data_IF_197744385592
#
_entry.id   IF_197744385592
#
_cell.length_a   1.000
_cell.length_b   1.000
_cell.length_c   1.000
_cell.angle_alpha   90.00
_cell.angle_beta   90.00
_cell.angle_gamma   90.00
#
_symmetry.space_group_name_H-M   'P 1'
#
loop_
_entity.id
_entity.type
_entity.pdbx_description
1 polymer ?
#
# COMPACT_ATOMS: atom_id res chain seq x y z
N UNK A 1 8.05 33.39 98.69
CA UNK A 1 6.76 33.20 98.80
C UNK A 1 6.26 32.54 98.01
N UNK A 2 5.45 31.26 98.60
CA UNK A 2 4.71 30.15 97.76
C UNK A 2 3.69 30.49 96.59
N UNK A 3 4.06 29.44 96.03
CA UNK A 3 2.78 28.49 95.23
C UNK A 3 1.95 28.84 93.54
N UNK A 4 1.97 27.48 93.29
CA UNK A 4 0.97 26.89 92.42
C UNK A 4 -0.03 27.42 90.93
N UNK A 5 0.72 26.92 89.85
CA UNK A 5 0.05 25.63 89.18
C UNK A 5 -1.34 26.65 88.73
N UNK A 6 -1.38 26.55 87.36
CA UNK A 6 -1.68 25.40 85.88
C UNK A 6 -0.86 25.88 84.71
N UNK A 7 -1.07 25.76 83.61
CA UNK A 7 -1.37 24.46 82.91
C UNK A 7 -0.67 24.02 81.21
N UNK A 8 -0.61 22.59 81.25
CA UNK A 8 -0.48 21.85 79.90
C UNK A 8 0.18 22.19 78.79
N UNK A 9 1.48 21.33 78.24
CA UNK A 9 2.75 21.46 77.68
C UNK A 9 2.28 20.03 76.52
N UNK A 10 3.07 19.26 76.13
CA UNK A 10 3.30 19.98 74.69
C UNK A 10 3.58 19.15 73.61
N UNK A 11 3.66 19.53 72.01
CA UNK A 11 3.87 18.42 71.17
C UNK A 11 5.35 17.74 71.59
N UNK A 12 5.83 16.52 70.64
CA UNK A 12 6.80 17.18 70.13
C UNK A 12 6.84 15.95 69.34
N UNK A 13 7.83 16.37 68.02
CA UNK A 13 8.15 15.55 67.18
C UNK A 13 9.23 13.98 66.91
N UNK A 14 8.96 13.17 66.56
CA UNK A 14 10.33 12.27 65.97
C UNK A 14 9.08 10.83 65.55
N UNK A 15 9.85 10.95 63.49
CA UNK A 15 10.16 9.56 63.25
C UNK A 15 9.88 8.36 64.41
N UNK A 16 9.40 7.22 63.47
CA UNK A 16 9.04 6.31 63.57
C UNK A 16 8.72 5.04 61.90
N UNK A 17 9.72 4.52 61.57
CA UNK A 17 9.76 3.12 60.47
C UNK A 17 9.12 2.41 61.14
N UNK A 18 7.96 2.07 60.18
CA UNK A 18 7.13 1.12 60.23
C UNK A 18 7.31 -0.14 58.88
N UNK A 19 8.28 -1.38 59.06
CA UNK A 19 8.09 -2.75 58.41
C UNK A 19 6.91 -3.44 58.67
N UNK A 20 6.10 -3.59 57.83
CA UNK A 20 5.53 -4.97 57.83
C UNK A 20 5.39 -6.14 56.61
N UNK A 21 5.31 -6.78 56.50
CA UNK A 21 5.19 -7.91 55.02
C UNK A 21 3.52 -8.63 55.52
N UNK A 22 2.83 -8.72 53.98
CA UNK A 22 1.66 -9.55 53.77
C UNK A 22 0.80 -9.46 53.45
N UNK A 23 0.75 -10.14 52.62
CA UNK A 23 -0.35 -11.05 51.67
C UNK A 23 -2.02 -10.36 51.89
N UNK A 24 -2.51 -9.78 50.48
CA UNK A 24 -3.88 -10.08 50.57
C UNK A 24 -4.43 -10.12 49.19
N UNK A 25 -4.72 -11.37 48.38
CA UNK A 25 -5.68 -11.69 46.90
C UNK A 25 -6.78 -10.17 47.20
N UNK A 26 -6.32 -9.88 45.57
CA UNK A 26 -8.17 -8.87 45.72
C UNK A 26 -8.83 -9.88 44.39
N UNK A 27 -10.46 -10.07 44.90
CA UNK A 27 -11.03 -11.12 43.65
C UNK A 27 -11.57 -10.39 42.32
N UNK A 28 -11.53 -11.26 41.88
CA UNK A 28 -12.46 -11.20 40.31
C UNK A 28 -13.36 -9.93 40.64
N UNK A 29 -13.56 -9.20 39.84
CA UNK A 29 -14.53 -8.23 38.79
C UNK A 29 -14.09 -7.85 37.28
N UNK A 30 -14.82 -8.91 37.32
CA UNK A 30 -15.08 -8.93 35.73
C UNK A 30 -15.73 -7.43 35.27
N UNK A 31 -15.26 -6.85 33.97
CA UNK A 31 -15.21 -5.71 33.25
C UNK A 31 -14.53 -6.10 31.73
N UNK A 32 -15.47 -6.69 31.27
CA UNK A 32 -15.64 -6.87 29.52
C UNK A 32 -14.76 -5.76 28.81
N UNK A 33 -13.16 -5.74 28.30
CA UNK A 33 -12.93 -5.22 27.38
C UNK A 33 -12.07 -6.06 26.82
N UNK A 34 -12.50 -6.52 25.51
CA UNK A 34 -12.02 -7.19 24.25
C UNK A 34 -10.80 -6.40 23.95
N UNK A 35 -10.28 -6.06 24.06
CA UNK A 35 -8.80 -5.82 23.38
C UNK A 35 -7.94 -6.73 23.10
N UNK A 36 -7.66 -7.16 21.94
CA UNK A 36 -6.94 -6.35 20.98
C UNK A 36 -5.16 -7.55 20.94
N UNK A 37 -4.97 -8.03 20.15
CA UNK A 37 -4.05 -9.12 19.93
C UNK A 37 -2.55 -8.87 20.50
N UNK A 38 -1.83 -8.85 21.75
CA UNK A 38 -0.18 -8.82 21.42
C UNK A 38 0.24 -9.63 21.33
N UNK A 39 0.76 -10.55 20.80
CA UNK A 39 2.55 -11.18 19.91
C UNK A 39 3.67 -10.42 20.34
N UNK A 40 4.11 -10.65 21.47
CA UNK A 40 5.51 -10.19 21.55
C UNK A 40 6.42 -11.62 20.87
N UNK A 41 7.27 -11.32 19.98
CA UNK A 41 8.16 -12.64 19.74
C UNK A 41 8.93 -12.21 18.01
N UNK A 42 10.23 -11.75 18.49
CA UNK A 42 10.64 -11.56 17.00
C UNK A 42 11.22 -13.04 16.22
N UNK A 43 10.09 -13.35 15.49
CA UNK A 43 10.17 -13.76 14.38
C UNK A 43 9.56 -13.59 13.50
N UNK A 44 9.94 -13.59 11.97
CA UNK A 44 8.98 -13.04 10.82
C UNK A 44 7.46 -12.48 11.01
N UNK A 45 6.81 -11.98 11.38
CA UNK A 45 5.79 -10.95 11.76
C UNK A 45 4.67 -11.55 11.06
N UNK A 46 3.51 -12.99 11.09
CA UNK A 46 2.62 -13.28 10.50
C UNK A 46 1.83 -11.98 9.83
N UNK A 47 2.22 -11.80 8.67
CA UNK A 47 1.70 -10.71 7.83
C UNK A 47 -0.03 -10.68 8.34
N UNK A 48 -0.47 -9.28 9.27
CA UNK A 48 -1.80 -9.62 9.31
C UNK A 48 -2.93 -8.15 8.12
N UNK A 49 -3.72 -8.49 8.26
CA UNK A 49 -4.91 -7.61 7.66
C UNK A 49 -4.93 -6.49 7.87
N UNK A 50 -3.95 -6.43 8.70
CA UNK A 50 -3.33 -4.34 9.00
C UNK A 50 -2.27 -4.21 9.29
N UNK A 51 -1.66 -3.43 8.57
CA UNK A 51 -0.01 -2.46 9.05
C UNK A 51 -0.02 -1.63 8.93
N UNK A 52 0.41 -0.74 10.13
CA UNK A 52 0.04 0.60 10.34
C UNK A 52 1.56 1.00 9.94
N UNK A 53 1.55 2.70 9.07
CA UNK A 53 2.34 3.49 8.68
C UNK A 53 3.85 3.11 9.41
N UNK A 54 3.75 3.10 10.51
CA UNK A 54 5.43 3.28 11.21
C UNK A 54 5.89 1.73 11.38
N UNK A 55 5.65 0.49 10.77
CA UNK A 55 6.11 -0.42 10.34
C UNK A 55 6.20 -1.00 9.19
N UNK A 56 5.97 0.18 8.57
CA UNK A 56 6.75 -0.34 7.28
C UNK A 56 8.33 -0.14 7.05
N UNK A 57 8.66 -1.50 6.38
CA UNK A 57 10.37 -1.82 6.09
C UNK A 57 10.82 -1.05 5.49
N UNK A 58 11.87 0.29 5.69
CA UNK A 58 12.68 1.11 4.53
C UNK A 58 13.35 -0.32 4.01
N UNK A 59 13.63 0.30 2.94
CA UNK A 59 14.41 -0.54 1.45
C UNK A 59 14.98 0.38 1.31
N UNK A 60 15.14 1.37 0.64
CA UNK A 60 15.82 2.59 0.48
C UNK A 60 15.55 4.25 1.27
N UNK A 61 17.00 4.82 1.77
CA UNK A 61 16.66 6.54 2.91
C UNK A 61 17.80 6.88 2.05
N UNK A 62 17.35 7.98 1.75
CA UNK A 62 18.39 9.39 1.12
C UNK A 62 18.06 10.11 1.28
N UNK A 63 18.68 11.46 0.79
CA UNK A 63 18.31 12.98 1.20
C UNK A 63 17.64 13.29 0.05
N UNK A 64 17.33 12.51 -1.07
CA UNK A 64 16.96 12.67 -2.38
C UNK A 64 15.29 12.00 -2.12
N UNK A 65 15.11 11.38 -1.59
CA UNK A 65 13.62 10.35 -1.28
C UNK A 65 13.88 8.78 -0.22
N UNK A 66 13.15 7.99 -0.49
CA UNK A 66 12.31 6.75 0.32
C UNK A 66 12.26 5.86 -0.05
N UNK A 67 12.50 4.38 -0.29
CA UNK A 67 11.91 3.63 -0.38
C UNK A 67 11.22 2.48 0.84
N UNK A 68 9.69 2.38 1.18
CA UNK A 68 9.36 1.68 2.47
C UNK A 68 8.14 0.66 1.48
N UNK A 69 8.67 -0.27 2.33
CA UNK A 69 7.63 -1.86 1.84
C UNK A 69 6.89 -2.48 3.04
N UNK A 70 5.74 -3.42 2.94
CA UNK A 70 5.15 -3.76 3.83
C UNK A 70 4.63 -5.16 2.97
N UNK A 71 4.50 -6.40 3.67
CA UNK A 71 4.17 -7.56 3.11
C UNK A 71 2.76 -7.59 3.95
N UNK A 72 1.48 -7.62 3.20
CA UNK A 72 -0.15 -7.48 4.02
C UNK A 72 -0.99 -9.02 3.59
N UNK A 73 -1.88 -9.84 4.80
CA UNK A 73 -1.93 -11.35 4.44
C UNK A 73 -4.08 -10.83 4.01
N UNK A 74 -4.22 -11.64 3.15
CA UNK A 74 -6.02 -11.68 3.55
C UNK A 74 -5.96 -12.81 4.41
N UNK A 75 -5.24 -13.35 4.61
CA UNK A 75 -5.44 -14.96 5.22
C UNK A 75 -5.62 -16.19 4.22
N UNK A 76 -5.31 -15.86 2.94
CA UNK A 76 -5.41 -17.06 2.29
C UNK A 76 -4.49 -16.84 1.07
N UNK A 77 -3.94 -18.00 0.95
CA UNK A 77 -2.33 -17.46 -0.30
C UNK A 77 -1.26 -16.84 0.65
N UNK A 78 -0.57 -16.31 -0.40
CA UNK A 78 0.85 -15.60 0.16
C UNK A 78 0.67 -13.98 0.54
N UNK A 79 1.70 -13.52 0.73
CA UNK A 79 0.80 -12.22 1.47
C UNK A 79 1.04 -11.28 0.12
N UNK A 80 0.34 -9.82 0.31
CA UNK A 80 1.05 -9.16 -1.10
C UNK A 80 2.11 -8.41 -0.76
N UNK A 81 2.69 -7.83 -1.63
CA UNK A 81 4.17 -7.17 -1.78
C UNK A 81 3.68 -5.61 -2.22
N UNK A 82 3.66 -4.42 -0.95
CA UNK A 82 3.19 -3.52 -1.25
C UNK A 82 5.04 -2.34 -0.99
N UNK A 83 4.79 -1.50 -1.75
CA UNK A 83 6.11 -0.46 -2.18
C UNK A 83 5.77 0.87 -1.59
N UNK A 84 6.45 2.13 -1.01
CA UNK A 84 6.04 3.24 -1.42
C UNK A 84 7.18 3.83 -1.77
N UNK A 85 6.89 4.65 -2.73
CA UNK A 85 8.26 5.54 -3.76
C UNK A 85 7.87 6.68 -3.37
N UNK A 86 9.10 7.65 -2.13
CA UNK A 86 8.78 9.30 -2.49
C UNK A 86 9.52 9.52 -2.90
N UNK A 87 10.01 10.47 -3.84
CA UNK A 87 11.05 10.93 -4.55
C UNK A 87 10.79 12.60 -3.84
N UNK A 88 11.83 13.34 -3.33
CA UNK A 88 12.22 14.57 -3.07
C UNK A 88 11.77 15.31 -5.08
N UNK A 89 11.32 16.30 -5.17
CA UNK A 89 11.75 17.55 -5.94
C UNK A 89 13.27 17.45 -6.97
N UNK A 90 13.27 17.14 -7.96
CA UNK A 90 14.45 17.17 -9.18
C UNK A 90 15.51 15.76 -8.25
N UNK A 91 14.29 14.57 -8.00
CA UNK A 91 15.07 13.47 -7.78
C UNK A 91 14.91 12.57 -8.85
N UNK A 92 15.90 11.25 -8.94
CA UNK A 92 16.04 10.00 -9.87
C UNK A 92 16.44 9.02 -9.20
N UNK A 93 14.89 8.31 -9.34
CA UNK A 93 14.69 6.66 -8.85
C UNK A 93 15.06 5.75 -10.26
N UNK A 94 17.31 5.13 -9.88
CA UNK A 94 17.93 4.82 -10.96
C UNK A 94 17.19 3.61 -11.40
N UNK A 95 17.76 3.22 -12.63
CA UNK A 95 17.38 2.20 -13.05
C UNK A 95 17.06 0.92 -12.40
N UNK A 96 16.40 -0.06 -12.54
CA UNK A 96 16.41 -1.45 -11.91
C UNK A 96 15.50 -2.37 -13.00
N UNK A 97 15.74 -3.43 -13.23
CA UNK A 97 15.26 -4.58 -13.86
C UNK A 97 14.15 -5.35 -13.04
N UNK A 98 12.87 -5.15 -13.59
CA UNK A 98 11.29 -5.43 -12.63
C UNK A 98 11.19 -6.98 -12.83
N UNK A 99 11.12 -7.84 -11.51
CA UNK A 99 11.05 -9.49 -11.43
C UNK A 99 9.43 -9.63 -11.04
N UNK A 100 9.13 -8.73 -10.59
CA UNK A 100 7.40 -9.07 -10.95
C UNK A 100 6.51 -7.61 -11.99
N UNK A 101 5.24 -8.11 -11.35
CA UNK A 101 4.06 -7.51 -12.38
C UNK A 101 4.02 -6.51 -11.52
N UNK A 102 4.30 -4.95 -11.89
CA UNK A 102 4.13 -3.70 -10.82
C UNK A 102 2.82 -3.36 -11.71
N UNK A 103 1.80 -2.80 -10.59
CA UNK A 103 0.80 -2.32 -10.55
C UNK A 103 0.67 -1.20 -9.60
N UNK A 104 0.68 0.48 -10.16
CA UNK A 104 0.93 1.32 -9.17
C UNK A 104 0.02 2.73 -9.63
N UNK A 105 0.04 3.37 -8.42
CA UNK A 105 -1.19 4.82 -8.41
C UNK A 105 -0.09 6.03 -7.57
N UNK A 106 -0.24 7.18 -8.42
CA UNK A 106 0.43 8.03 -8.14
C UNK A 106 -0.54 8.90 -7.10
N UNK A 107 -0.15 8.75 -6.34
CA UNK A 107 -0.66 9.62 -4.92
C UNK A 107 -0.72 11.41 -5.49
N UNK A 108 0.74 11.82 -4.72
CA UNK A 108 1.28 13.18 -5.05
C UNK A 108 2.14 13.44 -5.81
N UNK A 109 2.20 14.55 -5.93
CA UNK A 109 3.31 15.01 -7.00
C UNK A 109 3.31 14.76 -8.80
N UNK A 110 4.25 15.16 -9.70
CA UNK A 110 4.73 14.75 -10.61
C UNK A 110 5.98 14.38 -11.32
N UNK A 111 5.82 13.50 -11.89
CA UNK A 111 7.12 13.07 -12.77
C UNK A 111 7.15 12.44 -13.95
N UNK A 112 8.28 12.31 -14.55
CA UNK A 112 8.07 11.20 -15.67
C UNK A 112 8.48 9.73 -15.37
N UNK A 113 8.09 8.70 -15.80
CA UNK A 113 8.35 7.02 -16.14
C UNK A 113 8.83 6.88 -17.50
N UNK A 114 10.36 6.11 -16.91
CA UNK A 114 10.54 5.51 -18.63
C UNK A 114 11.17 4.52 -17.78
N UNK A 115 10.82 3.60 -19.12
CA UNK A 115 11.04 2.24 -19.25
C UNK A 115 11.58 1.67 -20.74
N UNK A 116 12.55 0.63 -20.81
CA UNK A 116 13.00 0.03 -21.81
C UNK A 116 11.25 -1.12 -22.37
N UNK A 117 11.24 -1.18 -23.16
CA UNK A 117 10.67 -2.10 -24.44
C UNK A 117 11.36 -2.75 -25.65
N UNK A 118 11.14 -3.88 -26.05
CA UNK A 118 12.46 -4.96 -26.54
C UNK A 118 13.09 -3.91 -27.81
N UNK A 119 12.81 -3.38 -28.14
CA UNK A 119 13.33 -2.50 -29.31
C UNK A 119 13.86 -0.66 -28.84
N UNK A 120 12.69 -0.16 -28.20
CA UNK A 120 13.11 1.23 -27.71
C UNK A 120 12.61 1.32 -25.91
N UNK A 121 13.20 3.09 -25.88
CA UNK A 121 12.54 3.65 -24.49
C UNK A 121 11.45 4.53 -24.56
N UNK A 122 9.96 3.98 -23.86
CA UNK A 122 9.15 4.19 -23.67
C UNK A 122 9.15 5.00 -22.71
N UNK A 123 8.71 6.53 -22.45
CA UNK A 123 8.26 7.75 -21.71
C UNK A 123 7.01 7.90 -21.46
N UNK A 124 6.61 7.98 -20.12
CA UNK A 124 5.27 9.20 -20.21
C UNK A 124 5.46 9.90 -18.75
N UNK A 125 5.16 10.82 -19.23
CA UNK A 125 4.54 12.29 -17.66
C UNK A 125 3.50 11.34 -16.60
N UNK A 126 3.83 11.41 -15.27
CA UNK A 126 2.58 11.08 -14.67
C UNK A 126 2.32 11.96 -13.64
N UNK A 127 1.32 12.23 -13.17
CA UNK A 127 0.87 13.13 -12.21
C UNK A 127 0.19 12.18 -11.04
N UNK A 128 -0.48 13.17 -9.82
CA UNK A 128 -1.48 12.49 -8.96
C UNK A 128 -2.90 12.06 -9.68
N UNK A 129 -2.99 11.02 -9.52
CA UNK A 129 -4.10 10.38 -9.95
C UNK A 129 -3.89 9.09 -11.01
N UNK A 130 -2.62 9.09 -11.52
CA UNK A 130 -2.52 8.41 -12.15
C UNK A 130 -2.23 7.14 -12.53
N UNK A 131 -2.65 5.85 -13.18
CA UNK A 131 -2.70 4.50 -13.32
C UNK A 131 -1.74 4.04 -14.18
N UNK A 132 -0.35 3.19 -13.82
CA UNK A 132 0.35 2.51 -14.57
C UNK A 132 0.35 1.00 -14.48
N UNK A 133 0.93 0.14 -15.09
CA UNK A 133 1.31 -1.04 -15.30
C UNK A 133 2.70 -1.43 -15.98
N UNK A 134 3.78 -1.73 -15.09
CA UNK A 134 5.06 -2.38 -15.95
C UNK A 134 4.84 -3.81 -15.40
N UNK A 135 5.52 -4.89 -16.77
CA UNK A 135 5.21 -6.22 -16.43
C UNK A 135 6.72 -6.23 -16.33
N UNK A 136 6.63 -7.88 -15.67
CA UNK A 136 8.07 -8.20 -15.31
C UNK A 136 9.36 -8.43 -16.23
N UNK A 137 10.75 -8.42 -16.24
CA UNK A 137 11.64 -7.93 -17.02
C UNK A 137 11.82 -6.46 -18.06
N UNK A 138 11.17 -5.98 -17.53
CA UNK A 138 10.83 -4.24 -18.25
C UNK A 138 12.52 -3.40 -17.31
N UNK A 139 13.08 -3.18 -17.97
CA UNK A 139 13.66 -2.13 -16.69
C UNK A 139 13.03 -0.84 -16.99
N UNK A 140 12.93 -0.47 -15.50
CA UNK A 140 12.59 1.58 -15.57
C UNK A 140 13.11 2.24 -14.54
N UNK A 141 12.78 3.35 -14.61
CA UNK A 141 13.67 4.45 -13.94
C UNK A 141 12.32 5.72 -13.82
N UNK A 142 12.47 6.27 -12.51
CA UNK A 142 11.17 7.43 -12.43
C UNK A 142 12.16 9.05 -11.94
N UNK A 143 11.56 9.31 -12.58
CA UNK A 143 12.19 11.31 -12.17
C UNK A 143 11.30 11.80 -11.80
N UNK A 144 11.38 13.04 -10.63
CA UNK A 144 10.40 13.89 -9.74
C UNK A 144 10.53 14.67 -10.46
N UNK A 145 9.30 16.09 -10.75
CA UNK A 145 9.44 16.76 -11.21
C UNK A 145 10.35 17.98 -10.38
N UNK A 146 10.54 19.44 -11.01
CA UNK A 146 11.01 20.89 -10.13
C UNK A 146 9.74 21.61 -9.96
N UNK A 147 8.64 21.17 -9.61
CA UNK A 147 7.63 22.51 -9.71
C UNK A 147 7.45 23.13 -8.64
N UNK A 148 7.35 24.37 -9.13
CA UNK A 148 7.09 25.74 -8.26
C UNK A 148 6.68 25.21 -6.94
N UNK A 149 5.35 24.60 -6.78
CA UNK A 149 4.71 23.91 -5.39
C UNK A 149 5.56 22.88 -4.85
N UNK A 150 6.88 22.46 -5.42
CA UNK A 150 7.58 21.39 -4.50
C UNK A 150 7.05 20.05 -3.84
N UNK A 151 6.23 19.44 -4.60
CA UNK A 151 5.26 18.62 -3.73
C UNK A 151 5.99 17.32 -4.45
N UNK A 152 6.39 16.58 -3.09
CA UNK A 152 7.11 15.38 -3.65
C UNK A 152 6.22 14.24 -4.66
N UNK A 153 6.71 13.39 -4.97
CA UNK A 153 6.31 12.58 -5.71
C UNK A 153 5.94 11.18 -5.21
N UNK A 154 5.10 10.83 -4.98
CA UNK A 154 4.94 9.46 -4.36
C UNK A 154 3.76 8.62 -5.04
N UNK A 155 4.76 7.79 -4.92
CA UNK A 155 4.11 6.56 -5.81
C UNK A 155 3.79 4.96 -5.17
N UNK A 156 2.45 4.55 -4.74
CA UNK A 156 2.22 3.72 -4.42
C UNK A 156 2.02 2.04 -5.08
N UNK A 157 2.61 1.24 -5.19
CA UNK A 157 3.06 -0.11 -5.77
C UNK A 157 2.92 -1.29 -5.39
N UNK A 158 1.83 -2.26 -5.63
CA UNK A 158 1.40 -3.38 -5.84
C UNK A 158 2.30 -4.51 -6.36
N UNK A 159 2.96 -5.18 -5.94
CA UNK A 159 4.00 -6.07 -6.82
C UNK A 159 3.42 -7.67 -6.82
N UNK A 160 2.31 -8.04 -8.03
CA UNK A 160 1.73 -9.21 -8.19
C UNK A 160 2.36 -10.22 -9.20
N UNK A 161 2.44 -11.30 -9.08
CA UNK A 161 2.51 -12.71 -9.69
C UNK A 161 1.38 -13.34 -10.43
N UNK A 162 1.34 -12.98 -11.89
CA UNK A 162 -0.63 -13.23 -12.33
C UNK A 162 -0.73 -14.79 -12.48
N UNK A 163 -0.01 -15.77 -12.13
CA UNK A 163 -0.08 -17.47 -11.83
C UNK A 163 0.40 -18.18 -11.04
N UNK A 164 -0.53 -19.23 -10.78
CA UNK A 164 -0.68 -20.13 -9.48
C UNK A 164 0.67 -20.65 -9.77
N UNK A 165 1.71 -20.66 -10.62
CA UNK A 165 3.20 -21.13 -10.71
C UNK A 165 4.05 -20.08 -10.54
N UNK A 166 4.34 -18.54 -10.59
CA UNK A 166 4.68 -17.63 -10.01
C UNK A 166 4.04 -16.93 -8.56
N UNK A 167 4.96 -17.57 -7.70
CA UNK A 167 5.16 -16.84 -6.76
C UNK A 167 6.04 -15.68 -5.99
N UNK A 168 5.98 -14.58 -6.38
CA UNK A 168 7.10 -13.27 -5.52
C UNK A 168 7.77 -14.20 -4.60
N UNK A 169 9.38 -14.22 -5.50
CA UNK A 169 10.05 -14.96 -4.77
C UNK A 169 10.47 -13.82 -3.60
N UNK A 170 10.43 -13.85 -2.48
CA UNK A 170 10.75 -12.76 -1.64
C UNK A 170 12.52 -12.36 -1.41
N UNK A 171 13.12 -13.79 -1.77
CA UNK A 171 14.47 -14.13 -1.81
C UNK A 171 14.67 -13.30 -3.45
N UNK A 172 14.52 -12.70 -4.29
CA UNK A 172 14.91 -12.43 -5.56
C UNK A 172 14.48 -11.30 -5.18
N UNK A 173 13.13 -10.06 -4.67
CA UNK A 173 12.57 -9.59 -4.15
C UNK A 173 12.25 -8.31 -5.63
N UNK A 174 11.33 -7.20 -5.51
CA UNK A 174 10.57 -6.87 -6.38
C UNK A 174 11.51 -6.37 -7.99
N UNK A 175 12.31 -6.21 -7.84
CA UNK A 175 13.82 -5.72 -8.61
C UNK A 175 15.23 -5.55 -8.16
N UNK A 176 16.13 -5.81 -9.18
CA UNK A 176 17.32 -5.33 -9.19
C UNK A 176 18.06 -4.29 -9.69
N UNK A 177 18.74 -3.70 -8.75
CA UNK A 177 19.75 -2.43 -9.08
C UNK A 177 20.53 -3.04 -10.76
N UNK A 178 20.22 -2.11 -11.83
CA UNK A 178 20.64 -2.54 -13.60
C UNK A 178 22.28 -2.29 -13.01
N UNK A 179 22.70 -1.86 -11.81
CA UNK A 179 24.20 -1.03 -11.85
C UNK A 179 24.95 -2.67 -11.14
N UNK A 180 23.94 -3.11 -10.27
CA UNK A 180 24.24 -4.14 -9.27
C UNK A 180 24.70 -5.63 -10.04
N UNK A 181 23.34 -5.79 -11.22
CA UNK A 181 23.33 -6.97 -12.11
C UNK A 181 24.38 -7.04 -12.90
N UNK A 182 25.09 -5.52 -13.60
CA UNK A 182 26.33 -5.57 -14.27
C UNK A 182 27.57 -5.28 -13.72
N UNK A 183 27.62 -5.19 -12.46
CA UNK A 183 28.60 -5.16 -11.74
C UNK A 183 28.91 -6.82 -10.97
N UNK A 184 28.16 -7.32 -11.08
CA UNK A 184 28.02 -8.97 -10.42
C UNK A 184 28.75 -10.10 -11.85
N UNK A 185 28.95 -9.40 -12.72
CA UNK A 185 30.01 -10.28 -13.59
C UNK A 185 31.22 -10.25 -13.10
N UNK A 186 32.36 -10.87 -13.84
CA UNK A 186 33.46 -11.59 -13.77
C UNK A 186 34.11 -10.19 -14.62
N UNK A 187 35.03 -9.26 -14.37
CA UNK A 187 35.66 -8.23 -15.44
C UNK A 187 35.59 -8.47 -16.74
N UNK A 188 36.26 -10.21 -17.25
CA UNK A 188 37.08 -10.62 -18.28
C UNK A 188 35.45 -10.68 -19.43
N UNK A 189 34.83 -11.42 -18.88
CA UNK A 189 33.20 -10.93 -19.09
C UNK A 189 32.65 -9.96 -19.49
N UNK A 190 32.57 -9.04 -18.68
CA UNK A 190 32.61 -7.47 -19.12
C UNK A 190 33.19 -7.07 -20.61
N UNK A 191 34.44 -7.34 -20.03
CA UNK A 191 34.74 -6.13 -20.82
C UNK A 191 34.94 -7.11 -22.21
N UNK A 192 34.48 -8.60 -22.20
CA UNK A 192 34.74 -9.32 -24.02
C UNK A 192 33.22 -8.94 -24.14
N UNK A 193 31.98 -8.68 -23.78
CA UNK A 193 30.86 -8.34 -23.93
C UNK A 193 30.87 -6.83 -24.43
N UNK A 194 30.99 -6.37 -23.47
CA UNK A 194 31.13 -5.01 -24.04
C UNK A 194 32.03 -4.25 -25.20
N UNK A 195 32.80 -4.85 -25.44
CA UNK A 195 34.25 -4.46 -26.25
C UNK A 195 34.60 -2.84 -26.00
N UNK A 196 35.46 -3.17 -24.52
CA UNK A 196 35.66 -1.42 -24.11
C UNK A 196 37.22 -2.40 -23.33
N UNK A 197 38.06 -0.99 -22.66
CA UNK A 197 39.66 -1.52 -22.55
C UNK A 197 39.37 -1.59 -21.29
N UNK A 198 40.50 -2.11 -20.30
CA UNK A 198 40.60 -2.95 -18.96
C UNK A 198 40.20 -1.33 -18.09
N UNK A 199 40.62 -0.37 -18.16
CA UNK A 199 40.33 1.19 -18.09
C UNK A 199 39.28 1.40 -17.60
N UNK A 200 38.26 1.33 -18.86
CA UNK A 200 36.95 1.40 -18.55
C UNK A 200 36.06 0.38 -17.72
N UNK A 201 36.39 -0.73 -17.96
CA UNK A 201 35.63 -2.02 -17.07
C UNK A 201 36.30 -1.28 -15.64
N UNK A 202 37.58 -1.30 -15.58
CA UNK A 202 37.83 -1.02 -13.99
C UNK A 202 37.24 0.57 -13.36
N UNK A 203 37.19 1.42 -14.46
CA UNK A 203 36.30 2.47 -13.89
C UNK A 203 35.00 1.90 -13.40
N UNK A 204 34.14 1.27 -14.34
CA UNK A 204 32.68 0.77 -13.94
C UNK A 204 32.60 0.41 -12.76
N UNK A 205 33.35 -1.10 -12.09
CA UNK A 205 33.40 -1.82 -11.07
C UNK A 205 33.91 -0.80 -9.81
N UNK A 206 34.82 -0.14 -10.04
CA UNK A 206 35.15 0.99 -8.73
C UNK A 206 34.53 1.78 -8.57
N UNK A 207 33.62 2.18 -9.39
CA UNK A 207 32.88 3.51 -9.41
C UNK A 207 31.69 3.97 -8.38
N UNK A 208 31.60 4.56 -7.39
CA UNK A 208 31.11 4.57 -6.35
C UNK A 208 30.04 4.29 -5.83
N UNK A 209 29.60 3.71 -4.68
CA UNK A 209 28.49 3.03 -4.23
C UNK A 209 27.26 4.21 -4.21
N UNK A 210 26.62 4.08 -4.73
CA UNK A 210 25.26 5.19 -4.88
C UNK A 210 23.98 4.67 -4.33
N UNK A 211 22.94 5.19 -3.98
CA UNK A 211 21.84 4.89 -3.49
C UNK A 211 21.09 4.63 -4.65
N UNK A 212 19.80 3.79 -4.69
CA UNK A 212 19.21 4.14 -5.67
C UNK A 212 18.04 5.08 -5.88
N UNK A 213 18.58 5.85 -5.28
CA UNK A 213 17.44 7.38 -5.71
C UNK A 213 18.65 8.78 -5.49
N UNK A 214 18.85 9.46 -6.20
CA UNK A 214 20.20 10.37 -6.85
C UNK A 214 19.40 11.50 -6.97
N UNK A 215 20.45 12.72 -6.83
CA UNK A 215 19.88 14.14 -7.17
C UNK A 215 19.46 13.59 -9.02
N UNK A 216 18.86 14.77 -9.22
CA UNK A 216 18.67 14.71 -10.89
C UNK A 216 19.43 15.56 -11.64
N UNK A 217 20.59 15.13 -11.66
CA UNK A 217 21.53 16.33 -12.10
C UNK A 217 20.84 16.92 -13.49
N UNK A 218 20.79 18.87 -13.28
CA UNK A 218 20.43 19.47 -13.91
C UNK A 218 21.65 19.83 -15.35
N UNK A 219 22.09 18.43 -16.56
CA UNK A 219 23.11 19.02 -17.19
C UNK A 219 21.80 19.52 -18.46
N UNK A 220 22.26 20.48 -19.29
CA UNK A 220 21.27 20.51 -20.33
C UNK A 220 20.47 19.95 -20.71
N UNK A 221 18.90 20.06 -20.73
CA UNK A 221 17.81 19.01 -20.83
C UNK A 221 18.02 18.20 -21.75
N UNK A 222 19.08 17.92 -23.27
CA UNK A 222 19.30 17.47 -23.81
C UNK A 222 20.33 15.97 -23.26
N UNK A 223 21.48 16.14 -22.87
CA UNK A 223 22.64 15.34 -22.72
C UNK A 223 22.23 14.50 -21.56
N UNK A 224 21.61 14.42 -20.56
CA UNK A 224 21.73 13.49 -19.67
C UNK A 224 20.38 12.33 -20.08
N UNK A 225 19.27 12.73 -21.14
CA UNK A 225 18.27 12.03 -21.50
C UNK A 225 18.93 11.15 -22.80
N UNK A 226 19.42 11.18 -23.56
CA UNK A 226 20.55 11.39 -24.21
C UNK A 226 21.38 9.76 -24.00
N UNK A 227 21.91 10.33 -23.41
CA UNK A 227 23.54 9.38 -22.40
C UNK A 227 22.64 7.92 -21.71
N UNK A 228 21.52 8.51 -21.19
CA UNK A 228 20.52 7.16 -20.28
C UNK A 228 19.56 6.49 -21.71
N UNK A 229 19.04 7.23 -22.34
CA UNK A 229 18.48 6.28 -23.73
C UNK A 229 19.50 5.88 -24.44
N UNK A 230 21.00 6.50 -24.10
CA UNK A 230 22.03 5.74 -25.39
C UNK A 230 22.43 4.22 -24.47
N UNK A 231 22.34 4.43 -23.07
CA UNK A 231 22.98 3.55 -22.47
C UNK A 231 21.44 2.02 -22.32
N UNK A 232 20.39 2.56 -22.06
CA UNK A 232 19.12 1.55 -21.99
C UNK A 232 19.30 1.23 -23.53
N UNK A 233 19.43 1.86 -24.70
CA UNK A 233 19.43 1.53 -25.63
C UNK A 233 20.44 0.14 -26.57
N UNK A 234 21.62 0.42 -25.85
CA UNK A 234 22.94 0.01 -26.15
C UNK A 234 21.84 -1.51 -25.43
N UNK A 235 22.24 -1.78 -24.09
CA UNK A 235 22.12 -2.51 -23.19
C UNK A 235 20.61 -3.68 -23.87
N UNK A 236 19.39 -2.88 -24.59
CA UNK A 236 18.66 -3.74 -24.99
C UNK A 236 19.08 -4.16 -26.33
N UNK A 237 19.62 -3.49 -27.32
CA UNK A 237 19.56 -3.63 -28.78
C UNK A 237 21.06 -4.20 -29.12
N UNK A 238 22.15 -3.55 -28.55
CA UNK A 238 23.12 -4.26 -28.77
C UNK A 238 24.41 -3.59 -29.72
N UNK A 239 23.37 -2.23 -30.24
CA UNK A 239 23.93 -1.67 -31.37
C UNK A 239 23.92 0.04 -31.11
N UNK A 240 25.06 0.33 -31.73
CA UNK A 240 25.53 1.78 -31.67
C UNK A 240 24.75 1.85 -33.24
N UNK A 241 23.97 2.60 -33.42
CA UNK A 241 23.32 3.30 -34.84
C UNK A 241 22.22 3.66 -35.62
N UNK A 242 21.36 4.56 -35.67
CA UNK A 242 20.09 4.56 -36.34
C UNK A 242 18.66 4.67 -35.63
N UNK A 243 18.38 5.66 -35.56
CA UNK A 243 17.27 6.42 -35.24
C UNK A 243 16.09 6.03 -36.14
N UNK A 244 14.70 5.28 -35.46
CA UNK A 244 13.51 5.05 -36.34
C UNK A 244 12.55 6.03 -35.76
N UNK A 245 12.53 6.95 -36.81
CA UNK A 245 11.13 7.67 -36.41
C UNK A 245 9.96 6.73 -37.10
N UNK A 246 9.37 6.08 -36.00
CA UNK A 246 8.22 5.52 -36.19
C UNK A 246 7.21 6.67 -35.36
N UNK A 247 5.78 6.81 -36.19
CA UNK A 247 4.59 7.29 -35.27
C UNK A 247 4.27 6.22 -34.52
N UNK A 248 4.61 6.17 -33.37
CA UNK A 248 4.25 5.01 -32.47
C UNK A 248 3.24 6.03 -31.69
N UNK A 249 2.29 5.56 -31.17
CA UNK A 249 1.09 5.87 -31.06
C UNK A 249 1.24 6.08 -29.14
N UNK A 250 1.45 7.55 -28.81
CA UNK A 250 1.83 7.95 -27.48
C UNK A 250 0.98 6.99 -26.38
N UNK A 251 2.10 6.48 -25.28
CA UNK A 251 1.20 6.09 -24.42
C UNK A 251 0.94 6.80 -23.14
N UNK A 252 -0.51 6.61 -23.20
CA UNK A 252 -1.34 7.36 -22.10
C UNK A 252 -1.19 6.96 -21.01
N UNK A 253 -1.15 7.36 -20.02
CA UNK A 253 -1.61 7.32 -18.90
C UNK A 253 -3.07 6.77 -18.47
N UNK A 254 -3.82 6.58 -17.50
CA UNK A 254 -4.88 6.42 -16.78
C UNK A 254 -4.78 6.98 -16.00
N UNK A 255 -5.72 8.43 -15.48
CA UNK A 255 -6.19 8.75 -14.29
C UNK A 255 -7.39 8.75 -13.68
N UNK A 256 -7.36 8.46 -12.55
CA UNK A 256 -8.68 8.19 -12.01
C UNK A 256 -9.87 9.41 -11.65
N UNK A 257 -8.91 10.35 -11.15
CA UNK A 257 -9.95 11.86 -11.45
C UNK A 257 -10.38 12.18 -12.72
N UNK A 258 -9.66 11.33 -13.82
CA UNK A 258 -10.90 12.30 -14.84
C UNK A 258 -12.04 11.24 -15.37
N UNK A 259 -12.84 10.29 -14.35
CA UNK A 259 -13.95 9.84 -14.44
C UNK A 259 -14.76 10.17 -13.23
N UNK A 260 -15.81 9.73 -13.65
CA UNK A 260 -16.98 10.11 -12.63
C UNK A 260 -17.42 9.21 -11.88
N UNK A 261 -17.42 9.09 -10.64
CA UNK A 261 -17.32 8.11 -9.86
C UNK A 261 -18.80 7.27 -9.99
N UNK A 262 -18.42 5.81 -9.65
CA UNK A 262 -19.53 4.95 -10.00
C UNK A 262 -20.79 5.09 -8.66
N UNK A 263 -20.41 5.32 -7.51
CA UNK A 263 -21.43 6.32 -7.05
C UNK A 263 -21.26 7.38 -5.92
N UNK A 264 -22.10 8.24 -5.65
CA UNK A 264 -21.62 9.08 -5.39
C UNK A 264 -23.02 9.86 -4.31
N UNK A 265 -22.93 10.46 -3.38
CA UNK A 265 -24.41 11.02 -2.26
C UNK A 265 -23.50 12.50 -1.61
N UNK A 266 -24.51 12.52 -0.46
CA UNK A 266 -23.99 13.31 0.05
C UNK A 266 -23.44 13.04 1.47
N UNK A 267 -22.86 11.24 1.60
CA UNK A 267 -22.13 10.60 2.55
C UNK A 267 -20.67 10.14 1.66
N UNK A 268 -20.17 10.32 0.64
CA UNK A 268 -19.12 9.86 0.11
C UNK A 268 -19.51 9.34 -1.09
N UNK A 269 -18.66 9.20 -2.14
CA UNK A 269 -18.22 8.88 -3.39
C UNK A 269 -17.19 7.40 -3.36
N UNK A 270 -17.67 6.72 -4.20
CA UNK A 270 -16.20 5.43 -5.16
C UNK A 270 -16.59 4.97 -5.91
N UNK A 271 -15.67 5.05 -6.24
CA UNK A 271 -14.78 4.35 -7.87
C UNK A 271 -14.27 3.29 -8.03
N UNK A 272 -14.43 2.51 -9.23
CA UNK A 272 -13.73 1.59 -9.12
C UNK A 272 -12.92 1.03 -11.07
N UNK A 273 -11.79 1.73 -11.00
CA UNK A 273 -11.03 1.26 -12.29
C UNK A 273 -10.18 -0.63 -12.45
N UNK A 274 -11.23 -1.06 -13.80
CA UNK A 274 -11.35 -1.85 -13.90
C UNK A 274 -10.80 -2.36 -15.27
N UNK A 275 -10.78 -3.74 -16.11
CA UNK A 275 -9.85 -3.33 -17.66
C UNK A 275 -11.05 -2.61 -18.92
N UNK A 276 -12.44 -2.95 -18.31
CA UNK A 276 -13.24 -1.98 -19.18
C UNK A 276 -12.57 -0.63 -19.41
N UNK A 277 -12.25 -0.01 -18.31
CA UNK A 277 -11.95 1.52 -18.10
C UNK A 277 -10.55 1.58 -19.09
N UNK A 278 -9.25 0.50 -18.19
CA UNK A 278 -8.54 0.64 -18.74
C UNK A 278 -8.00 -0.08 -18.85
N UNK A 279 -7.26 -0.21 -20.57
CA UNK A 279 -6.38 -1.53 -21.53
C UNK A 279 -4.96 -1.79 -20.22
N UNK A 280 -5.02 -0.46 -19.77
CA UNK A 280 -3.16 -0.82 -18.88
C UNK A 280 -3.33 -1.83 -18.12
N UNK A 281 -4.43 -1.92 -17.45
CA UNK A 281 -4.35 -3.09 -16.51
C UNK A 281 -4.35 -4.40 -17.01
N UNK A 282 -4.47 -4.66 -18.55
CA UNK A 282 -4.78 -5.89 -18.95
C UNK A 282 -3.45 -6.68 -19.46
N UNK A 283 -4.30 -7.68 -18.47
CA UNK A 283 -3.24 -8.55 -18.33
C UNK A 283 -2.73 -8.84 -16.86
N UNK A 284 -3.22 -7.99 -15.98
CA UNK A 284 -2.51 -7.82 -14.90
C UNK A 284 -4.08 -8.68 -14.04
N UNK A 285 -3.74 -9.52 -12.96
CA UNK A 285 -5.31 -9.53 -11.95
C UNK A 285 -5.80 -8.31 -11.18
N UNK A 286 -5.03 -7.40 -11.15
CA UNK A 286 -4.70 -6.12 -10.32
C UNK A 286 -5.72 -4.66 -10.60
N UNK A 287 -6.88 -5.02 -9.98
CA UNK A 287 -7.51 -3.36 -10.33
C UNK A 287 -7.21 -2.67 -9.14
N UNK A 288 -7.75 -1.47 -9.62
CA UNK A 288 -7.92 -0.14 -8.84
C UNK A 288 -9.45 0.18 -8.14
N UNK A 289 -9.10 0.40 -6.84
CA UNK A 289 -10.35 1.45 -6.31
C UNK A 289 -10.47 2.70 -5.79
N UNK A 290 -11.25 3.46 -5.37
CA UNK A 290 -10.77 4.63 -4.49
C UNK A 290 -12.53 4.95 -3.66
N UNK A 291 -11.93 5.20 -2.79
CA UNK A 291 -13.34 5.40 -1.71
C UNK A 291 -13.30 6.92 -1.20
N UNK A 292 -14.18 8.01 -1.18
CA UNK A 292 -14.09 9.00 0.18
C UNK A 292 -15.52 8.75 0.91
N UNK A 293 -15.84 8.54 2.31
CA UNK A 293 -16.52 8.78 3.27
C UNK A 293 -16.40 10.22 4.06
N UNK A 294 -17.67 10.94 3.32
CA UNK A 294 -17.40 12.45 4.35
C UNK A 294 -17.30 12.16 6.02
N UNK A 295 -17.04 12.92 7.03
CA UNK A 295 -17.26 12.77 8.31
C UNK A 295 -18.50 12.20 8.76
N UNK A 296 -18.25 11.16 9.39
CA UNK A 296 -19.25 10.37 10.36
C UNK A 296 -19.77 9.47 9.40
N UNK A 297 -19.53 9.54 8.30
CA UNK A 297 -20.44 8.75 7.40
C UNK A 297 -19.81 7.16 7.34
N UNK A 298 -20.66 6.37 6.58
CA UNK A 298 -20.24 5.17 6.17
C UNK A 298 -20.33 4.27 4.70
N UNK A 299 -19.86 3.47 4.30
CA UNK A 299 -20.02 2.66 3.25
C UNK A 299 -20.63 1.50 3.83
N UNK A 300 -22.11 1.57 3.60
CA UNK A 300 -22.92 0.53 4.40
C UNK A 300 -22.33 -1.67 4.60
N UNK A 301 -22.84 -2.34 5.22
CA UNK A 301 -22.28 -3.27 4.67
C UNK A 301 -22.71 -4.14 3.87
N UNK A 302 -21.31 -4.60 3.17
CA UNK A 302 -21.13 -5.16 1.84
C UNK A 302 -20.32 -6.21 1.96
N UNK A 303 -20.58 -7.09 0.90
CA UNK A 303 -19.15 -8.13 0.67
C UNK A 303 -18.73 -7.83 -1.02
N UNK A 304 -17.70 -8.08 -1.39
CA UNK A 304 -17.15 -8.27 -2.55
C UNK A 304 -17.47 -9.60 -3.03
N UNK A 305 -17.67 -10.38 -3.90
CA UNK A 305 -18.03 -11.31 -4.23
C UNK A 305 -16.75 -11.87 -5.14
N UNK A 306 -15.79 -11.41 -5.69
CA UNK A 306 -14.97 -11.60 -6.84
C UNK A 306 -13.40 -11.18 -6.33
N UNK A 307 -13.85 -10.07 -5.23
CA UNK A 307 -11.89 -9.72 -4.80
C UNK A 307 -11.91 -9.39 -3.72
N UNK A 308 -10.33 -9.61 -2.99
CA UNK A 308 -9.99 -8.93 -1.59
C UNK A 308 -9.59 -7.49 -2.15
N UNK A 309 -9.69 -6.63 -1.20
CA UNK A 309 -9.72 -5.25 -1.29
C UNK A 309 -8.47 -5.30 -0.56
N UNK A 310 -7.46 -4.41 -1.01
CA UNK A 310 -5.92 -3.88 -0.25
C UNK A 310 -5.89 -2.72 -0.44
N UNK A 311 -6.11 -1.60 0.78
CA UNK A 311 -6.16 -0.35 0.57
C UNK A 311 -5.35 0.50 1.46
N UNK A 312 -5.03 1.48 1.09
CA UNK A 312 -4.20 2.41 1.69
C UNK A 312 -4.58 3.73 1.91
N UNK A 313 -4.61 4.05 3.34
CA UNK A 313 -5.77 5.33 3.73
C UNK A 313 -4.47 6.16 3.54
N UNK A 314 -5.52 7.36 2.75
CA UNK A 314 -5.19 8.55 2.10
C UNK A 314 -5.04 10.03 2.77
N UNK A 315 -6.05 9.82 3.22
CA UNK A 315 -6.56 10.87 4.50
C UNK A 315 -7.59 10.65 5.65
N UNK A 316 -7.68 11.12 6.63
CA UNK A 316 -8.50 10.83 7.88
C UNK A 316 -8.05 9.36 8.74
N UNK A 317 -8.76 9.44 9.60
CA UNK A 317 -9.25 7.97 10.02
C UNK A 317 -10.41 7.31 10.16
N UNK A 318 -10.72 6.29 10.82
CA UNK A 318 -12.02 5.42 10.66
C UNK A 318 -12.07 3.75 11.33
N UNK A 319 -12.92 3.27 10.97
CA UNK A 319 -13.06 1.93 11.18
C UNK A 319 -13.33 0.90 10.11
N UNK A 320 -12.83 -0.14 9.88
CA UNK A 320 -13.02 -1.07 8.98
C UNK A 320 -13.37 -1.85 9.78
N UNK A 321 -14.97 -2.61 9.67
CA UNK A 321 -15.58 -3.79 10.54
C UNK A 321 -15.64 -4.84 8.78
N UNK A 322 -14.93 -6.07 9.09
CA UNK A 322 -14.97 -7.31 8.64
C UNK A 322 -15.53 -8.39 9.05
N UNK A 323 -16.94 -9.07 8.80
CA UNK A 323 -17.18 -10.08 9.67
C UNK A 323 -16.95 -11.73 8.57
N UNK A 324 -16.10 -12.47 9.42
CA UNK A 324 -15.61 -13.81 8.84
C UNK A 324 -17.22 -14.62 9.41
N UNK A 325 -17.81 -15.46 7.85
CA UNK A 325 -19.06 -15.88 7.49
C UNK A 325 -18.44 -17.99 8.36
N UNK A 326 -17.60 -18.03 9.03
CA UNK A 326 -17.67 -19.69 9.18
C UNK A 326 -18.42 -20.12 9.93
N UNK A 327 -18.37 -21.71 9.50
CA UNK A 327 -19.46 -22.46 10.64
C UNK A 327 -18.20 -22.80 11.50
N UNK A 328 -19.57 -23.34 12.23
CA UNK A 328 -18.62 -23.94 14.00
C UNK A 328 -17.24 -24.49 13.87
N UNK A 329 -17.49 -25.48 12.72
CA UNK A 329 -16.14 -26.16 12.72
C UNK A 329 -14.48 -25.97 11.84
N UNK A 330 -15.10 -24.29 11.29
CA UNK A 330 -13.57 -23.37 10.46
C UNK A 330 -13.37 -22.08 11.20
N UNK A 331 -13.69 -22.31 12.85
CA UNK A 331 -14.06 -20.82 13.27
C UNK A 331 -12.24 -20.27 13.82
N UNK A 332 -11.39 -21.45 13.74
CA UNK A 332 -10.34 -21.26 13.87
C UNK A 332 -9.17 -20.92 12.86
N UNK A 333 -9.61 -21.05 11.90
CA UNK A 333 -9.49 -20.14 10.17
C UNK A 333 -9.71 -18.93 10.12
N UNK A 334 -10.97 -18.24 10.25
CA UNK A 334 -11.22 -17.52 9.57
C UNK A 334 -11.66 -16.39 10.76
N UNK A 335 -11.03 -15.15 11.04
CA UNK A 335 -11.39 -14.52 12.05
C UNK A 335 -12.03 -13.09 11.46
N UNK A 336 -12.97 -12.26 12.03
CA UNK A 336 -13.89 -11.54 11.99
C UNK A 336 -12.78 -10.06 12.57
N UNK A 337 -12.53 -9.00 11.76
CA UNK A 337 -11.60 -7.74 11.80
C UNK A 337 -12.74 -6.77 12.31
N UNK A 338 -11.77 -6.51 13.89
CA UNK A 338 -11.82 -4.78 13.50
C UNK A 338 -10.62 -3.99 13.83
N UNK A 339 -10.25 -3.14 12.76
CA UNK A 339 -9.50 -2.45 12.30
C UNK A 339 -9.59 -1.01 12.47
N UNK A 340 -9.44 0.04 13.41
CA UNK A 340 -8.99 1.27 13.29
C UNK A 340 -7.84 1.77 12.72
N UNK A 341 -8.23 2.09 11.70
CA UNK A 341 -7.11 2.95 10.41
C UNK A 341 -6.78 4.44 10.53
N UNK A 342 -5.69 4.88 10.19
CA UNK A 342 -5.12 6.21 9.70
C UNK A 342 -4.45 6.44 8.53
N UNK A 343 -4.25 7.97 8.25
CA UNK A 343 -3.36 8.15 7.13
C UNK A 343 -2.26 7.21 7.12
N UNK A 344 -2.37 6.34 5.94
CA UNK A 344 -1.02 5.97 5.32
C UNK A 344 -1.24 4.55 5.78
N UNK A 345 -1.95 3.84 6.98
CA UNK A 345 -2.12 2.32 6.77
C UNK A 345 -2.78 1.47 6.00
N UNK A 346 -2.48 0.58 5.95
CA UNK A 346 -3.19 -0.39 4.97
C UNK A 346 -3.85 -1.83 5.73
N UNK A 347 -4.27 -2.06 5.07
CA UNK A 347 -5.56 -2.74 5.77
C UNK A 347 -6.00 -3.73 4.23
N UNK A 348 -6.49 -5.06 4.69
CA UNK A 348 -7.02 -6.06 3.27
C UNK A 348 -7.98 -6.36 4.25
N UNK A 349 -9.09 -6.65 3.05
CA UNK A 349 -10.46 -7.30 3.47
C UNK A 349 -10.66 -8.20 2.24
N UNK A 350 -10.69 -9.58 2.67
CA UNK A 350 -10.99 -10.87 1.49
C UNK A 350 -12.36 -10.95 0.90
N UNK A 351 -12.43 -11.82 0.06
CA UNK A 351 -13.53 -11.55 -0.73
C UNK A 351 -14.55 -12.35 0.18
N UNK A 352 -15.93 -12.05 0.06
CA UNK A 352 -16.92 -12.64 0.80
C UNK A 352 -16.83 -12.61 2.28
N UNK A 353 -16.52 -11.60 2.94
CA UNK A 353 -16.38 -11.39 4.18
C UNK A 353 -17.27 -9.62 3.97
N UNK A 354 -18.56 -9.97 4.56
CA UNK A 354 -19.30 -8.59 4.75
C UNK A 354 -18.62 -7.69 5.58
N UNK A 355 -18.37 -6.59 5.38
CA UNK A 355 -17.59 -5.34 5.54
C UNK A 355 -18.29 -4.11 5.62
N UNK A 356 -18.16 -3.16 6.93
CA UNK A 356 -18.57 -1.64 6.93
C UNK A 356 -17.64 -0.91 7.03
N UNK A 357 -17.27 0.39 6.62
CA UNK A 357 -16.24 1.04 6.00
C UNK A 357 -16.88 2.46 6.93
N UNK A 358 -16.26 3.15 7.88
CA UNK A 358 -16.89 4.00 8.62
C UNK A 358 -15.68 5.06 8.88
N UNK A 359 -16.36 6.35 8.56
CA UNK A 359 -15.11 7.47 8.78
C UNK A 359 -15.99 8.03 10.46
N UNK A 360 -14.69 8.74 11.10
CA UNK A 360 -15.14 9.26 12.46
C UNK A 360 -15.37 10.62 12.50
N UNK A 361 -15.86 10.90 13.19
CA UNK A 361 -16.49 12.47 13.14
C UNK A 361 -16.27 13.80 13.09
N UNK A 362 -14.75 13.31 13.18
CA UNK A 362 -13.88 14.63 12.70
C UNK A 362 -12.58 14.73 12.03
N UNK A 363 -13.42 13.62 10.85
CA UNK A 363 -12.53 13.69 9.63
C UNK A 363 -13.04 12.95 8.71
N UNK A 364 -13.32 13.74 7.80
CA UNK A 364 -13.05 12.19 6.06
C UNK A 364 -12.01 11.16 6.15
N UNK A 365 -12.82 9.79 5.87
CA UNK A 365 -11.66 8.43 5.19
C UNK A 365 -11.62 8.67 4.28
N UNK A 366 -10.55 8.64 3.40
CA UNK A 366 -10.01 8.80 2.06
C UNK A 366 -9.10 7.53 2.12
N UNK A 367 -9.72 6.38 0.91
CA UNK A 367 -8.43 5.67 0.57
C UNK A 367 -8.52 4.94 -0.86
N UNK A 368 -7.76 4.84 -1.12
CA UNK A 368 -7.42 3.88 -2.56
C UNK A 368 -6.99 2.94 -2.24
N UNK A 369 -7.33 1.57 -3.01
CA UNK A 369 -7.02 0.11 -3.12
C UNK A 369 -6.48 -0.76 -4.41
N UNK A 370 -5.99 -1.94 -4.27
CA UNK A 370 -5.92 -2.99 -4.77
C UNK A 370 -6.97 -3.83 -4.98
N UNK A 371 -7.05 -4.26 -5.99
CA UNK A 371 -8.41 -5.01 -5.95
C UNK A 371 -7.75 -6.41 -6.30
N UNK A 372 -7.90 -7.72 -5.76
CA UNK A 372 -7.11 -8.65 -7.01
C UNK A 372 -7.90 -9.33 -8.03
N UNK A 373 -8.80 -8.31 -8.33
CA UNK A 373 -9.35 -8.81 -9.91
C UNK A 373 -9.71 -7.56 -11.05
N UNK A 374 -9.04 -7.60 -12.13
CA UNK A 374 -9.53 -6.93 -13.17
C UNK A 374 -11.06 -7.21 -13.76
N UNK A 375 -12.03 -7.87 -13.25
CA UNK A 375 -13.39 -8.03 -13.46
C UNK A 375 -14.14 -6.63 -12.73
N UNK A 376 -15.24 -6.70 -13.51
CA UNK A 376 -16.32 -6.16 -12.94
C UNK A 376 -16.39 -6.83 -10.90
N UNK A 377 -16.56 -6.11 -10.19
CA UNK A 377 -16.42 -6.45 -9.11
C UNK A 377 -17.78 -6.29 -8.34
N UNK A 378 -18.97 -6.40 -8.38
CA UNK A 378 -20.62 -5.54 -7.90
C UNK A 378 -20.35 -5.83 -6.62
N UNK A 379 -20.39 -4.58 -5.75
CA UNK A 379 -20.50 -5.50 -4.13
C UNK A 379 -21.88 -5.50 -4.20
N UNK A 380 -22.07 -6.33 -2.91
CA UNK A 380 -23.52 -6.90 -2.51
C UNK A 380 -23.52 -6.09 -1.44
N UNK A 381 -24.52 -5.30 -1.18
CA UNK A 381 -24.71 -4.41 0.16
C UNK A 381 -26.00 -5.51 0.90
N UNK A 382 -26.37 -5.21 2.31
CA UNK A 382 -26.94 -5.52 3.03
C UNK A 382 -28.29 -4.74 3.56
N UNK A 383 -27.88 -3.50 3.27
CA UNK A 383 -28.65 -2.16 4.10
C UNK A 383 -28.59 -1.60 2.63
N UNK A 384 -29.84 -0.60 2.70
CA UNK A 384 -30.33 0.29 2.01
C UNK A 384 -30.82 -0.07 0.85
N UNK A 385 -31.58 1.04 -0.27
CA UNK A 385 -31.71 1.22 -1.36
C UNK A 385 -32.15 -0.25 -2.12
N UNK A 386 -30.68 -0.51 -2.34
CA UNK A 386 -30.08 -1.76 -3.12
C UNK A 386 -29.69 -2.49 -2.36
N UNK A 387 -30.13 -2.96 -1.48
CA UNK A 387 -29.69 -4.44 -0.40
C UNK A 387 -29.87 -5.97 -0.97
N UNK A 388 -29.20 -6.37 -1.02
CA UNK A 388 -29.83 -7.95 -1.57
C UNK A 388 -30.99 -8.27 -0.85
N UNK A 389 -31.18 -7.77 0.44
CA UNK A 389 -32.23 -8.17 1.20
C UNK A 389 -33.74 -8.01 0.61
N UNK A 390 -33.49 -6.65 -0.37
CA UNK A 390 -35.00 -6.40 -0.61
C UNK A 390 -35.27 -7.38 -1.91
N UNK A 391 -34.33 -8.07 -2.34
CA UNK A 391 -34.51 -9.19 -3.57
C UNK A 391 -34.82 -10.48 -3.57
N UNK A 392 -34.98 -10.62 -2.19
CA UNK A 392 -35.61 -11.96 -1.39
C UNK A 392 -36.82 -11.60 -1.30
N UNK A 393 -37.65 -13.25 -0.93
CA UNK A 393 -38.92 -13.24 -0.83
C UNK A 393 -39.06 -13.08 0.76
N UNK A 394 -39.84 -12.19 1.19
CA UNK A 394 -40.62 -11.56 2.27
C UNK A 394 -40.24 -13.15 3.57
N UNK A 395 -41.61 -13.80 3.00
CA UNK A 395 -41.39 -15.12 3.62
C UNK A 395 -39.95 -15.89 4.12
N UNK A 396 -39.84 -16.15 2.67
CA UNK A 396 -38.15 -16.46 3.34
C UNK A 396 -36.91 -15.96 4.16
N UNK A 397 -37.22 -14.44 4.19
CA UNK A 397 -36.66 -13.62 4.79
C UNK A 397 -36.78 -13.62 6.33
N UNK A 398 -38.21 -14.13 6.80
CA UNK A 398 -38.89 -13.68 8.03
C UNK A 398 -38.06 -15.08 8.03
N UNK A 399 -38.62 -16.44 7.60
CA UNK A 399 -38.03 -17.62 8.29
C UNK A 399 -36.86 -17.57 8.43
N UNK A 400 -35.79 -17.36 7.70
CA UNK A 400 -34.31 -17.05 7.70
C UNK A 400 -33.50 -16.38 9.04
N UNK A 401 -34.48 -15.55 9.51
CA UNK A 401 -34.27 -14.50 10.57
C UNK A 401 -35.25 -14.90 11.93
N UNK A 402 -35.70 -16.03 11.67
CA UNK A 402 -37.01 -16.45 12.57
C UNK A 402 -37.76 -15.16 13.31
N UNK A 403 -37.85 -14.36 12.59
CA UNK A 403 -38.92 -13.03 12.83
C UNK A 403 -40.43 -13.03 11.99
N UNK A 404 -41.36 -12.08 12.33
CA UNK A 404 -42.43 -11.89 11.99
C UNK A 404 -41.97 -11.09 9.99
N UNK A 405 -43.04 -11.09 9.23
CA UNK A 405 -43.24 -10.83 8.06
C UNK A 405 -43.14 -8.83 8.37
N UNK A 406 -43.60 -8.36 9.90
CA UNK A 406 -43.70 -6.96 10.29
C UNK A 406 -42.37 -6.77 10.20
N UNK A 407 -41.64 -7.29 11.20
CA UNK A 407 -40.36 -7.59 11.12
C UNK A 407 -39.40 -6.81 9.92
N UNK A 408 -39.65 -7.50 9.05
CA UNK A 408 -39.16 -7.45 7.82
C UNK A 408 -39.41 -6.51 6.67
N UNK A 409 -40.42 -5.97 7.17
CA UNK A 409 -40.78 -4.63 6.90
C UNK A 409 -40.44 -3.45 7.21
N UNK A 410 -39.84 -3.54 8.50
CA UNK A 410 -38.76 -2.51 8.57
C UNK A 410 -37.39 -2.26 8.24
N UNK A 411 -37.04 -3.41 7.64
CA UNK A 411 -35.87 -3.40 7.14
C UNK A 411 -35.63 -3.08 5.60
#
# INVERSE_FOLDING_TARGET
MLNKSSNQQPFPFTFFILLFIGLSLPAAKAILSNEEQFGSGASAAAAGSLVKKDQRRALVVTEYGEISSIDISDGHGGPYHIQFITLEPNSLFLPVLLHADMVFYVHTGSGRLSWGDEDDIKRVAIKRGDLFRLRPGSVFFVQSDLQAERQKLRIYAIFATNTDDDLYDPAIGAYSSVRDLVRGFDPKVLRSAFKVSDEVIESLINGTDQSGIVHAVPTKKETFWDLEARFLKTFLTGKDGIAFNKNKKKTKTYNIFDEDPDFKNCNGWSLTVNRKNSQLLKGSNIGLFMVNLTKGSMMGPHWNPRATEIAIVLNGQGMVRAVCSSTAAKKSECKSMRLRVHEGDVFAVPRFHPMAQMSFNNDSLVFMGFSTTTRRNYPQFLAGKYSVLQSLDKQVLAASFNVSNTTVDQL
#
